data_IF_037328448589
#
_entry.id   IF_037328448589
#
_cell.length_a   1.000
_cell.length_b   1.000
_cell.length_c   1.000
_cell.angle_alpha   90.00
_cell.angle_beta   90.00
_cell.angle_gamma   90.00
#
_symmetry.space_group_name_H-M   'P 1'
#
loop_
_entity.id
_entity.type
_entity.pdbx_description
1 polymer ?
#
# COMPACT_ATOMS: atom_id res chain seq x y z
N UNK A 1 -9.56 -11.41 5.72
CA UNK A 1 -8.20 -9.91 5.94
C UNK A 1 -7.86 -9.29 4.77
N UNK A 2 -7.48 -10.03 3.59
CA UNK A 2 -7.44 -9.66 1.83
C UNK A 2 -8.49 -9.07 1.21
N UNK A 3 -9.64 -9.34 1.57
CA UNK A 3 -10.44 -9.33 0.21
C UNK A 3 -10.39 -7.47 0.21
N UNK A 4 -10.45 -6.39 1.24
CA UNK A 4 -10.15 -5.41 1.12
C UNK A 4 -9.28 -4.68 -0.09
N UNK A 5 -8.00 -5.51 -0.51
CA UNK A 5 -7.56 -5.05 -1.90
C UNK A 5 -8.39 -4.81 -2.89
N UNK A 6 -9.60 -5.64 -3.15
CA UNK A 6 -9.80 -5.58 -4.67
C UNK A 6 -10.36 -4.36 -5.12
N UNK A 7 -10.15 -3.29 -3.63
CA UNK A 7 -10.44 -1.47 -4.65
C UNK A 7 -9.34 -1.11 -4.99
N UNK A 8 -8.07 -1.93 -5.33
CA UNK A 8 -7.02 -1.17 -5.86
C UNK A 8 -6.96 -0.75 -7.58
N UNK A 9 -7.98 -1.75 -7.63
CA UNK A 9 -7.82 -1.97 -9.12
C UNK A 9 -9.74 -1.96 -9.93
N UNK A 10 -9.80 -1.89 -11.15
CA UNK A 10 -11.22 -1.26 -11.91
C UNK A 10 -12.17 -3.03 -11.39
N UNK A 11 -11.37 -3.85 -11.00
CA UNK A 11 -12.15 -5.57 -11.05
C UNK A 11 -12.18 -6.13 -9.57
N UNK A 12 -12.20 -7.08 -8.79
CA UNK A 12 -12.12 -7.43 -7.69
C UNK A 12 -10.83 -8.10 -7.37
N UNK A 13 -11.01 -9.04 -8.82
CA UNK A 13 -9.55 -10.24 -9.17
C UNK A 13 -8.05 -8.88 -8.95
N UNK A 14 -8.51 -8.14 -9.98
CA UNK A 14 -7.41 -7.13 -10.32
C UNK A 14 -6.90 -6.42 -9.51
N UNK A 15 -7.70 -6.28 -8.26
CA UNK A 15 -7.76 -5.34 -7.30
C UNK A 15 -6.48 -6.05 -6.48
N UNK A 16 -6.73 -7.49 -6.22
CA UNK A 16 -5.97 -8.51 -5.35
C UNK A 16 -4.64 -8.66 -5.79
N UNK A 17 -4.54 -8.61 -7.42
CA UNK A 17 -3.45 -9.10 -8.34
C UNK A 17 -2.21 -8.20 -7.95
N UNK A 18 -3.00 -6.94 -8.14
CA UNK A 18 -2.35 -5.42 -8.22
C UNK A 18 -1.74 -5.40 -6.35
N UNK A 19 -2.51 -5.49 -5.81
CA UNK A 19 -2.27 -5.77 -3.95
C UNK A 19 -1.24 -6.20 -3.80
N UNK A 20 -1.23 -7.89 -4.10
CA UNK A 20 -0.38 -8.51 -3.36
C UNK A 20 0.98 -8.48 -4.48
N UNK A 21 0.68 -8.07 -5.35
CA UNK A 21 2.39 -7.62 -6.16
C UNK A 21 2.53 -6.20 -4.87
N UNK A 22 2.15 -5.61 -4.72
CA UNK A 22 2.47 -4.11 -4.43
C UNK A 22 3.01 -4.66 -2.93
N UNK A 23 2.51 -5.36 -1.85
CA UNK A 23 2.81 -5.62 -0.60
C UNK A 23 4.11 -6.50 -1.06
N UNK A 24 4.12 -7.62 -1.65
CA UNK A 24 5.27 -8.20 -1.57
C UNK A 24 6.51 -7.31 -2.68
N UNK A 25 6.40 -6.27 -3.04
CA UNK A 25 7.41 -5.81 -3.81
C UNK A 25 8.05 -4.51 -2.59
N UNK A 26 6.94 -3.87 -2.41
CA UNK A 26 7.32 -2.83 -0.93
C UNK A 26 8.02 -3.64 0.10
N UNK A 27 7.81 -4.43 0.87
CA UNK A 27 7.72 -5.03 2.42
C UNK A 27 7.72 -6.53 2.37
N UNK A 28 7.75 -7.37 1.29
CA UNK A 28 7.83 -8.74 1.09
C UNK A 28 6.80 -9.51 2.44
N UNK A 29 5.55 -8.26 2.60
CA UNK A 29 4.29 -8.75 3.21
C UNK A 29 4.27 -8.88 4.42
N UNK A 30 5.75 -8.03 5.14
CA UNK A 30 5.88 -7.53 6.35
C UNK A 30 5.25 -6.35 6.72
N UNK A 31 3.57 -6.27 7.59
CA UNK A 31 3.10 -5.68 8.43
C UNK A 31 3.63 -4.38 9.03
N UNK A 32 4.87 -4.89 10.02
CA UNK A 32 5.48 -3.91 10.45
C UNK A 32 6.77 -2.91 9.99
N UNK A 33 7.29 -3.33 9.02
CA UNK A 33 8.14 -2.91 8.45
C UNK A 33 8.11 -1.34 7.83
N UNK A 34 9.19 -0.43 8.58
CA UNK A 34 9.65 0.98 8.57
C UNK A 34 10.94 1.43 8.01
N UNK A 35 10.71 2.45 6.91
CA UNK A 35 12.08 2.58 6.43
C UNK A 35 12.22 3.77 6.05
N UNK A 36 13.34 4.18 6.48
CA UNK A 36 13.73 5.98 6.79
C UNK A 36 14.22 6.13 5.46
N UNK A 37 13.98 7.53 4.23
CA UNK A 37 14.20 8.21 3.41
C UNK A 37 15.10 9.40 3.82
N UNK A 38 15.79 9.63 2.44
CA UNK A 38 17.03 10.46 2.47
C UNK A 38 16.43 11.80 2.98
N UNK A 39 15.08 12.36 2.83
CA UNK A 39 14.77 13.47 3.37
C UNK A 39 14.36 13.38 4.69
N UNK A 40 14.62 12.17 5.43
CA UNK A 40 13.78 12.16 6.68
C UNK A 40 12.43 11.49 7.27
N UNK A 41 11.94 11.62 6.29
CA UNK A 41 10.65 10.73 5.63
C UNK A 41 10.78 9.55 6.67
N UNK A 42 9.47 8.76 6.67
CA UNK A 42 9.21 7.00 6.78
C UNK A 42 8.50 6.43 6.02
N UNK A 43 8.56 5.64 5.57
CA UNK A 43 7.94 4.59 4.79
C UNK A 43 7.27 3.90 5.69
N UNK A 44 5.47 3.61 5.76
CA UNK A 44 4.91 2.48 7.04
C UNK A 44 4.49 1.43 6.60
N UNK A 45 4.74 0.30 6.80
CA UNK A 45 3.66 -1.06 7.04
C UNK A 45 3.63 -1.60 5.47
N UNK A 46 2.87 -2.27 5.41
CA UNK A 46 2.57 -3.73 3.70
C UNK A 46 2.87 -2.72 2.70
N UNK A 47 2.83 -1.57 2.56
CA UNK A 47 2.65 -0.77 1.33
C UNK A 47 3.33 0.62 1.60
N UNK A 48 4.05 0.42 2.60
CA UNK A 48 5.82 1.70 2.45
C UNK A 48 4.59 2.75 2.30
N UNK A 49 3.63 2.79 2.95
CA UNK A 49 2.59 4.84 2.99
C UNK A 49 3.96 5.68 4.10
N UNK A 50 4.26 6.50 3.02
CA UNK A 50 5.27 7.58 3.20
C UNK A 50 4.46 8.67 4.15
N UNK A 51 5.34 9.17 5.40
CA UNK A 51 5.04 9.96 6.15
C UNK A 51 4.69 11.70 6.11
N UNK A 52 5.06 12.03 4.96
CA UNK A 52 5.88 13.37 4.38
C UNK A 52 4.32 13.97 3.70
N UNK A 53 3.58 12.69 3.00
CA UNK A 53 2.33 13.15 2.49
C UNK A 53 1.58 12.29 3.11
N UNK A 54 1.16 11.33 3.38
CA UNK A 54 -0.16 10.48 3.37
C UNK A 54 -0.69 10.00 5.02
N UNK A 55 0.78 9.90 6.26
CA UNK A 55 0.01 9.75 7.20
C UNK A 55 1.08 11.08 8.42
N UNK A 56 0.65 10.71 9.32
CA UNK A 56 1.22 11.90 10.41
C UNK A 56 2.40 10.63 11.63
N UNK A 57 3.05 10.52 11.25
CA UNK A 57 4.64 10.24 12.55
C UNK A 57 4.56 11.27 13.83
N UNK A 58 4.51 12.20 13.79
CA UNK A 58 4.66 13.88 14.64
C UNK A 58 6.41 13.49 14.91
N UNK A 59 7.19 12.88 14.02
CA UNK A 59 8.61 13.39 13.35
C UNK A 59 9.11 14.48 12.87
N UNK A 60 8.69 14.76 11.62
CA UNK A 60 8.50 15.28 10.55
C UNK A 60 7.19 16.12 10.26
N UNK A 61 7.21 17.10 9.02
CA UNK A 61 6.36 17.69 8.36
C UNK A 61 5.47 17.05 7.52
N UNK A 62 4.15 16.95 7.77
CA UNK A 62 2.93 16.12 6.61
C UNK A 62 2.07 16.69 6.79
N UNK A 63 1.84 16.08 5.48
CA UNK A 63 0.31 16.69 4.80
C UNK A 63 -1.03 15.93 5.40
N UNK A 64 -0.44 14.56 5.77
CA UNK A 64 -1.42 14.12 6.26
C UNK A 64 -3.05 13.42 5.28
N UNK A 65 -2.98 13.60 4.36
CA UNK A 65 -3.71 13.48 3.50
C UNK A 65 -4.65 12.28 3.85
N UNK A 66 -4.39 10.90 4.44
CA UNK A 66 -4.81 9.94 4.82
C UNK A 66 -5.84 10.59 6.19
N UNK A 67 -5.55 10.93 6.93
CA UNK A 67 -6.01 11.77 8.37
C UNK A 67 -6.06 10.48 9.64
N UNK A 68 -4.50 9.75 9.43
CA UNK A 68 -4.45 8.50 9.71
C UNK A 68 -3.23 8.84 10.65
N UNK A 69 -2.74 8.01 11.58
CA UNK A 69 -1.24 8.12 12.64
C UNK A 69 -0.29 7.10 10.98
N UNK A 70 0.58 7.14 11.56
CA UNK A 70 1.77 6.02 10.69
C UNK A 70 1.78 4.96 11.31
N UNK A 71 1.78 5.05 13.03
CA UNK A 71 1.62 3.85 13.75
C UNK A 71 0.48 3.02 13.49
N UNK A 72 -0.73 3.54 12.82
CA UNK A 72 -1.91 2.48 12.68
C UNK A 72 -1.66 1.92 11.95
N UNK A 73 -1.14 1.90 10.46
CA UNK A 73 -0.44 1.25 9.78
C UNK A 73 0.58 0.64 9.65
N UNK A 74 0.46 0.13 10.78
CA UNK A 74 1.83 -1.21 11.41
C UNK A 74 0.82 -2.13 12.01
N UNK A 75 -0.64 -1.81 12.39
CA UNK A 75 -1.33 -3.09 12.67
C UNK A 75 -1.79 -4.11 11.77
N UNK A 76 -1.82 -5.22 12.88
CA UNK A 76 -2.37 -5.99 12.31
C UNK A 76 -3.93 -6.23 11.52
N UNK A 77 -4.49 -5.24 12.25
CA UNK A 77 -5.71 -4.80 11.33
C UNK A 77 -5.31 -3.58 10.35
N UNK A 78 -5.72 -3.94 9.34
CA UNK A 78 -5.02 -3.59 7.67
C UNK A 78 -5.94 -2.65 7.78
N UNK A 79 -7.31 -1.52 8.17
CA UNK A 79 -7.89 -1.26 7.85
C UNK A 79 -7.91 -0.11 7.44
N UNK A 80 -6.85 1.09 8.60
CA UNK A 80 -6.27 2.12 8.17
C UNK A 80 -5.63 1.68 7.00
N UNK A 81 -4.55 0.93 6.54
CA UNK A 81 -3.62 0.53 5.82
C UNK A 81 -4.29 0.63 4.38
N UNK A 82 -6.17 -0.18 4.43
CA UNK A 82 -6.50 -0.40 3.12
C UNK A 82 -7.36 1.19 2.53
N UNK A 83 -7.61 1.95 3.57
CA UNK A 83 -8.65 3.25 3.67
C UNK A 83 -7.40 3.93 2.75
N UNK A 84 -6.08 4.25 3.51
CA UNK A 84 -5.13 5.18 2.85
C UNK A 84 -4.80 4.81 1.60
N UNK A 85 -4.53 3.71 1.25
CA UNK A 85 -4.30 2.84 0.09
C UNK A 85 -4.91 2.80 -0.96
N UNK A 86 -6.08 2.98 -0.85
CA UNK A 86 -7.70 3.21 -1.00
C UNK A 86 -7.51 4.75 -1.86
N UNK A 87 -7.51 5.77 -1.14
CA UNK A 87 -7.25 6.99 -0.94
C UNK A 87 -6.13 7.70 -2.20
N UNK A 88 -4.71 7.22 -2.32
CA UNK A 88 -4.26 7.06 -2.58
C UNK A 88 -4.45 6.76 -4.60
N UNK A 89 -4.78 5.02 -4.79
CA UNK A 89 -5.41 4.92 -5.94
C UNK A 89 -6.32 5.65 -6.15
N UNK A 90 -7.17 6.13 -5.43
CA UNK A 90 -8.25 6.68 -6.03
C UNK A 90 -7.90 8.49 -6.66
N UNK A 91 -6.57 8.73 -6.28
CA UNK A 91 -6.04 9.94 -6.54
C UNK A 91 -5.64 9.88 -7.56
N UNK A 92 -4.78 11.33 -7.92
CA UNK A 92 -4.00 11.01 -9.67
C UNK A 92 -2.71 10.42 -9.18
N UNK A 93 -2.42 9.85 -10.41
CA UNK A 93 -1.42 8.81 -10.82
C UNK A 93 -1.74 7.09 -9.99
N UNK A 94 -2.81 7.66 -9.32
CA UNK A 94 -3.45 5.74 -8.87
C UNK A 94 -1.85 4.90 -8.22
N UNK A 95 -2.10 3.39 -8.58
CA UNK A 95 -1.23 2.54 -8.27
C UNK A 95 0.68 3.09 -8.91
N UNK A 96 0.77 4.22 -9.61
CA UNK A 96 1.76 4.93 -10.09
C UNK A 96 2.47 5.22 -8.87
N UNK A 97 1.27 5.92 -8.22
CA UNK A 97 2.10 6.62 -6.51
C UNK A 97 3.57 5.47 -6.20
N UNK A 98 3.13 4.64 -6.27
CA UNK A 98 4.09 3.57 -5.90
C UNK A 98 5.09 3.07 -7.09
N UNK A 99 6.59 4.23 -6.47
CA UNK A 99 7.49 3.35 -7.70
C UNK A 99 8.04 1.98 -7.70
N UNK A 100 7.84 1.20 -6.48
CA UNK A 100 8.62 0.01 -7.06
C UNK A 100 7.50 -0.83 -7.37
N UNK A 101 6.32 -0.49 -7.46
CA UNK A 101 4.80 -1.06 -7.95
C UNK A 101 4.86 -1.21 -9.37
N UNK A 102 5.45 0.19 -10.16
CA UNK A 102 5.82 0.63 -11.42
C UNK A 102 6.63 -0.10 -12.00
N UNK A 103 7.88 -0.48 -11.43
CA UNK A 103 8.97 -1.36 -11.51
C UNK A 103 8.75 -2.71 -12.15
N UNK A 104 7.70 -3.21 -11.13
CA UNK A 104 7.81 -4.96 -11.11
C UNK A 104 6.23 -5.04 -11.14
N UNK A 105 5.57 -4.10 -11.22
CA UNK A 105 4.17 -5.13 -11.21
C UNK A 105 3.53 -4.51 -12.43
N UNK A 106 3.55 -2.94 -12.71
CA UNK A 106 2.82 -2.36 -13.79
C UNK A 106 3.24 -3.13 -15.16
N UNK A 107 2.29 -3.53 -15.95
CA UNK A 107 2.23 -4.14 -17.46
C UNK A 107 2.58 -5.61 -16.90
N UNK A 108 2.52 -6.24 -16.23
CA UNK A 108 3.17 -7.20 -16.06
C UNK A 108 1.60 -8.20 -16.05
N UNK A 109 2.15 -9.85 -16.52
CA UNK A 109 0.85 -10.64 -15.51
C UNK A 109 0.74 -11.19 -14.52
N UNK A 110 0.06 -10.59 -13.66
CA UNK A 110 -0.25 -10.69 -12.35
C UNK A 110 -0.86 -12.13 -11.78
N UNK A 111 -1.44 -12.21 -12.61
CA UNK A 111 -2.39 -13.37 -12.58
C UNK A 111 -2.07 -14.25 -11.52
N UNK A 112 -0.52 -14.70 -11.23
CA UNK A 112 0.17 -16.02 -10.67
C UNK A 112 -0.16 -15.12 -8.83
N UNK A 113 0.05 -14.12 -8.68
CA UNK A 113 -0.33 -13.72 -7.04
C UNK A 113 -1.78 -14.65 -6.90
N UNK A 114 -2.67 -14.63 -7.61
CA UNK A 114 -3.93 -15.60 -7.13
C UNK A 114 -3.88 -16.80 -7.27
N UNK A 115 -2.87 -17.38 -7.98
CA UNK A 115 -2.86 -19.04 -8.32
C UNK A 115 -3.08 -19.21 -6.85
N UNK A 116 -3.86 -20.77 -6.60
CA UNK A 116 -4.40 -21.28 -5.72
C UNK A 116 -4.96 -20.84 -4.67
N UNK A 117 -5.47 -19.33 -4.59
CA UNK A 117 -6.30 -18.13 -3.72
C UNK A 117 -8.02 -18.76 -3.78
N UNK A 118 -8.59 -19.61 -2.69
CA UNK A 118 -10.03 -19.55 -3.15
C UNK A 118 -10.75 -18.66 -2.46
N UNK A 119 -11.56 -17.69 -3.12
CA UNK A 119 -12.55 -16.91 -3.01
C UNK A 119 -13.95 -17.32 -2.64
N UNK A 120 -13.74 -17.39 -1.20
CA UNK A 120 -15.02 -18.23 -0.59
C UNK A 120 -15.45 -16.50 0.15
#
# INVERSE_FOLDING_TARGET
>A
MWKALAFLGPGVREGWERGLCLAFVESKFNISKVNENADGSFDYGIFQINSHSWCNDYQSHSENICHEDCQDLLSPNLLSTISCAKKIVSGAGGMKNWVAWRLHCAGRPLSYWMTGCFLG
#
